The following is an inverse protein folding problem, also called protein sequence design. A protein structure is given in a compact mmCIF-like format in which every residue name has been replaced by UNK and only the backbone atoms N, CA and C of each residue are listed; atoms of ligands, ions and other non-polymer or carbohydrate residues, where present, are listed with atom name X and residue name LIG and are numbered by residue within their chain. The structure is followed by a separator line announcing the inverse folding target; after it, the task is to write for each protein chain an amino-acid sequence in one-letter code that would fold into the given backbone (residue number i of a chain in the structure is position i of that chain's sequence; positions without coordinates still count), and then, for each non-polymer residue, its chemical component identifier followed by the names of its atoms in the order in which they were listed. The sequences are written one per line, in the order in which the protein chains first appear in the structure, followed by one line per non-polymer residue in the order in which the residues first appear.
data_IF_124660594687
#
_entry.id   IF_124660594687
#
_cell.length_a   1.000
_cell.length_b   1.000
_cell.length_c   1.000
_cell.angle_alpha   90.00
_cell.angle_beta   90.00
_cell.angle_gamma   90.00
#
_symmetry.space_group_name_H-M   'P 1'
#
loop_
_entity.id
_entity.type
_entity.pdbx_description
1 polymer ?
#
# COMPACT_ATOMS: atom_id res chain seq x y z
N UNK A 1 36.60 29.62 -5.39
CA UNK A 1 37.26 28.12 -5.64
C UNK A 1 36.82 27.62 -4.71
N UNK A 2 36.12 27.40 -3.60
CA UNK A 2 35.42 26.97 -2.21
C UNK A 2 33.87 26.41 -2.73
N UNK A 3 33.15 27.62 -3.43
CA UNK A 3 31.79 27.48 -4.48
C UNK A 3 31.57 26.59 -5.58
N UNK A 4 32.70 26.90 -6.83
CA UNK A 4 32.48 25.32 -7.62
C UNK A 4 32.53 24.32 -7.19
N UNK A 5 33.57 23.95 -6.10
CA UNK A 5 33.37 22.64 -5.53
C UNK A 5 32.15 22.41 -4.91
N UNK A 6 31.75 23.44 -3.73
CA UNK A 6 30.38 22.94 -3.51
C UNK A 6 29.28 22.66 -4.41
N UNK A 7 29.10 23.52 -5.73
CA UNK A 7 28.39 23.49 -6.93
C UNK A 7 28.73 21.85 -7.68
N UNK A 8 29.66 21.14 -8.01
CA UNK A 8 29.84 20.07 -8.29
C UNK A 8 30.24 19.07 -7.50
N UNK A 9 30.02 19.15 -6.12
CA UNK A 9 29.16 17.57 -5.51
C UNK A 9 27.77 17.41 -5.15
N UNK A 10 26.93 18.74 -5.10
CA UNK A 10 25.50 19.05 -5.06
C UNK A 10 25.52 18.86 -6.43
N UNK A 11 25.82 18.70 -7.59
CA UNK A 11 25.52 17.97 -8.92
C UNK A 11 25.83 16.38 -9.07
N UNK A 12 26.62 15.96 -8.67
CA UNK A 12 27.34 14.54 -8.22
C UNK A 12 25.64 13.86 -7.52
N UNK A 13 25.72 14.33 -6.20
CA UNK A 13 24.77 14.05 -5.35
C UNK A 13 23.41 13.72 -5.91
N UNK A 14 22.64 15.48 -6.89
CA UNK A 14 21.66 14.97 -7.84
C UNK A 14 21.61 13.82 -8.65
N UNK A 15 22.65 13.82 -9.42
CA UNK A 15 22.34 12.82 -10.45
C UNK A 15 22.10 11.03 -9.75
N UNK A 16 22.94 11.03 -8.46
CA UNK A 16 22.98 9.75 -7.86
C UNK A 16 21.29 9.52 -7.17
N UNK A 17 21.05 10.60 -7.12
CA UNK A 17 19.51 10.49 -6.72
C UNK A 17 18.48 10.42 -7.90
N UNK A 18 18.88 10.88 -8.52
CA UNK A 18 18.05 10.52 -9.96
C UNK A 18 18.49 9.41 -10.49
N UNK A 19 19.39 8.78 -10.20
CA UNK A 19 19.51 7.32 -10.48
C UNK A 19 18.90 6.62 -9.87
N UNK A 20 18.94 6.63 -8.48
CA UNK A 20 17.94 5.69 -7.42
C UNK A 20 16.14 5.81 -8.14
N UNK A 21 16.00 6.85 -7.99
CA UNK A 21 14.58 7.46 -8.18
C UNK A 21 13.92 6.18 -9.69
N UNK A 22 15.16 6.24 -10.37
CA UNK A 22 14.68 5.58 -11.80
C UNK A 22 15.21 4.35 -11.67
N UNK A 23 15.28 3.49 -10.25
CA UNK A 23 15.52 1.85 -9.71
C UNK A 23 14.20 1.52 -10.06
N UNK A 24 13.89 0.16 -10.69
CA UNK A 24 13.22 -0.60 -10.32
C UNK A 24 12.54 -0.56 -8.95
N UNK A 25 13.33 -1.06 -7.83
CA UNK A 25 12.94 -0.87 -6.38
C UNK A 25 12.12 0.42 -6.38
N UNK A 26 12.75 1.38 -6.39
CA UNK A 26 12.22 2.67 -5.81
C UNK A 26 10.73 2.82 -6.72
N UNK A 27 10.53 2.50 -7.92
CA UNK A 27 9.30 2.18 -8.20
C UNK A 27 8.70 1.47 -7.61
N UNK A 28 8.96 0.17 -7.33
CA UNK A 28 8.16 -1.51 -6.77
C UNK A 28 7.72 -0.65 -5.45
N UNK A 29 8.94 0.07 -4.69
CA UNK A 29 8.31 0.76 -3.08
C UNK A 29 6.93 1.49 -3.47
N UNK A 30 7.38 2.24 -4.07
CA UNK A 30 6.32 3.81 -4.28
C UNK A 30 5.13 3.20 -4.79
N UNK A 31 4.99 2.09 -5.50
CA UNK A 31 3.82 1.73 -6.19
C UNK A 31 3.08 0.40 -5.00
N UNK A 32 3.74 -0.24 -3.84
CA UNK A 32 3.48 -0.96 -2.64
C UNK A 32 3.28 -0.03 -1.67
N UNK A 33 3.42 1.32 -1.31
CA UNK A 33 3.30 1.88 -0.32
C UNK A 33 2.23 3.38 -0.52
N UNK A 34 2.05 3.33 -1.75
CA UNK A 34 0.39 4.67 -2.23
C UNK A 34 -0.10 4.01 -2.88
N UNK A 35 -0.08 3.02 -3.47
CA UNK A 35 -1.18 2.72 -4.49
C UNK A 35 -1.55 1.22 -4.24
N UNK A 36 -1.30 0.69 -2.70
CA UNK A 36 -1.67 -0.77 -2.43
C UNK A 36 -1.10 -1.58 -3.34
N UNK A 37 -0.49 -1.71 -4.60
CA UNK A 37 0.00 -2.32 -5.54
C UNK A 37 0.67 -3.63 -5.07
N UNK A 38 0.45 -4.79 -5.05
CA UNK A 38 1.76 -6.04 -5.48
C UNK A 38 1.69 -6.84 -6.53
N UNK A 39 2.68 -8.16 -6.23
CA UNK A 39 3.11 -9.16 -7.88
C UNK A 39 1.40 -9.96 -7.79
N UNK A 40 1.68 -10.72 -8.91
CA UNK A 40 0.73 -11.38 -9.24
C UNK A 40 1.49 -13.00 -8.23
N UNK A 41 0.22 -13.30 -8.11
CA UNK A 41 0.52 -14.72 -6.71
C UNK A 41 0.67 -14.00 -5.65
N UNK A 42 0.55 -12.93 -5.32
CA UNK A 42 0.70 -12.46 -3.81
C UNK A 42 -0.80 -12.03 -3.42
N UNK A 43 -1.12 -12.21 -1.81
CA UNK A 43 -1.88 -11.68 -1.22
C UNK A 43 -2.16 -10.85 -0.37
N UNK A 44 -2.81 -9.48 -0.77
CA UNK A 44 -2.75 -8.47 -0.03
C UNK A 44 -3.52 -8.31 1.03
N UNK A 45 -3.66 -7.76 2.11
CA UNK A 45 -4.61 -7.76 3.26
C UNK A 45 -4.49 -6.19 3.52
N UNK A 46 -6.05 -5.34 2.76
CA UNK A 46 -6.06 -4.13 3.06
C UNK A 46 -6.72 -3.83 4.19
N UNK A 47 -6.54 -2.74 5.72
CA UNK A 47 -6.99 -2.67 6.62
C UNK A 47 -7.16 -1.10 6.25
N UNK A 48 -8.49 -1.20 6.46
CA UNK A 48 -8.98 0.42 6.83
C UNK A 48 -9.46 0.74 8.10
N UNK A 49 -8.91 1.41 8.73
CA UNK A 49 -9.29 2.05 9.94
C UNK A 49 -10.43 2.70 9.76
N UNK A 50 -11.38 2.69 10.59
CA UNK A 50 -12.83 3.00 10.15
C UNK A 50 -12.69 4.80 10.38
N UNK A 51 -11.68 5.30 10.05
CA UNK A 51 -11.89 6.68 9.95
C UNK A 51 -11.35 7.64 8.46
N UNK A 52 -11.35 6.53 7.55
CA UNK A 52 -10.60 6.98 6.45
C UNK A 52 -11.27 5.70 5.32
N UNK A 53 -12.60 6.93 5.14
CA UNK A 53 -13.40 6.81 3.85
C UNK A 53 -12.60 6.88 2.25
N UNK A 54 -12.23 6.17 1.67
CA UNK A 54 -12.19 6.46 0.61
C UNK A 54 -13.22 5.60 -0.50
N UNK A 55 -13.93 6.52 -1.31
CA UNK A 55 -15.01 5.60 -1.68
C UNK A 55 -14.69 4.89 -2.93
N UNK A 56 -15.05 3.74 -3.27
CA UNK A 56 -15.19 3.03 -4.32
C UNK A 56 -16.16 1.26 -3.85
N UNK A 57 -16.85 0.85 -4.89
CA UNK A 57 -17.38 -0.20 -4.19
C UNK A 57 -18.10 -0.96 -2.98
N UNK A 58 -18.78 -0.01 -2.48
CA UNK A 58 -20.05 -0.93 -1.49
C UNK A 58 -20.75 -1.49 -2.15
N UNK A 59 -20.61 -2.64 -2.41
CA UNK A 59 -21.92 -3.96 -2.30
C UNK A 59 -22.44 -3.38 -0.60
N UNK A 60 -23.83 -2.96 -1.11
CA UNK A 60 -24.35 -2.99 0.19
C UNK A 60 -25.05 -4.20 1.01
N UNK A 61 -24.21 -4.63 1.55
CA UNK A 61 -24.11 -5.86 2.44
C UNK A 61 -25.41 -5.12 3.77
N UNK A 62 -26.49 -5.12 3.85
CA UNK A 62 -27.87 -5.40 4.72
C UNK A 62 -27.29 -5.51 5.83
N UNK A 63 -26.93 -4.95 6.76
CA UNK A 63 -26.55 -5.58 8.08
C UNK A 63 -27.88 -5.41 8.44
N UNK A 64 -28.66 -6.53 8.53
CA UNK A 64 -30.17 -6.77 9.57
C UNK A 64 -29.03 -6.73 11.22
N UNK A 65 -29.80 -5.64 11.70
CA UNK A 65 -29.55 -5.70 13.52
C UNK A 65 -30.09 -6.66 14.24
N UNK A 66 -29.91 -7.54 14.10
CA UNK A 66 -29.89 -8.84 15.42
C UNK A 66 -28.57 -9.64 15.86
N UNK A 67 -28.48 -9.02 17.19
CA UNK A 67 -27.58 -9.64 17.37
C UNK A 67 -27.00 -11.31 16.96
N UNK A 68 -25.83 -11.15 16.24
CA UNK A 68 -25.25 -12.16 15.79
C UNK A 68 -24.27 -13.04 16.28
N UNK A 69 -24.27 -13.98 16.99
CA UNK A 69 -23.68 -14.88 17.97
C UNK A 69 -23.88 -16.21 16.73
N UNK A 70 -23.55 -16.48 15.68
CA UNK A 70 -23.87 -17.68 15.21
C UNK A 70 -22.78 -18.34 15.04
N UNK A 71 -22.45 -19.54 16.27
CA UNK A 71 -21.50 -20.46 15.97
C UNK A 71 -21.42 -21.35 15.09
N UNK A 72 -22.68 -22.07 14.37
CA UNK A 72 -22.66 -22.55 13.33
C UNK A 72 -21.98 -22.42 12.08
N UNK A 73 -22.22 -21.31 11.90
CA UNK A 73 -21.72 -20.61 10.31
C UNK A 73 -20.37 -20.61 10.46
N UNK A 74 -19.67 -20.45 12.19
CA UNK A 74 -17.96 -20.19 12.09
C UNK A 74 -17.52 -21.95 11.95
N UNK A 75 -17.90 -22.76 12.69
CA UNK A 75 -18.08 -24.44 12.20
C UNK A 75 -17.71 -24.77 11.23
N UNK A 76 -19.19 -24.11 10.09
CA UNK A 76 -18.66 -24.54 8.60
C UNK A 76 -17.62 -23.67 7.54
N UNK A 77 -17.29 -22.58 8.40
CA UNK A 77 -15.93 -21.74 7.67
C UNK A 77 -14.74 -22.70 8.14
N UNK A 78 -14.56 -23.13 9.44
CA UNK A 78 -13.10 -23.32 9.96
C UNK A 78 -13.38 -25.03 9.48
N UNK A 79 -14.15 -26.13 9.52
CA UNK A 79 -14.44 -27.40 9.58
C UNK A 79 -15.17 -27.95 8.35
N UNK A 80 -15.13 -27.16 7.03
CA UNK A 80 -15.68 -27.48 5.75
C UNK A 80 -14.99 -27.11 4.24
#
# INVERSE_FOLDING_TARGET
MQEKEKWEKNKLVSLEKLQEIKSGDFAEREARLKFGLGKEGEKLVIINSAGAATSSTKKEVKMSSASAFNPKNWWNYFFK
#
